data_IF_570664973250
#
_entry.id   IF_570664973250
#
_cell.length_a   1.000
_cell.length_b   1.000
_cell.length_c   1.000
_cell.angle_alpha   90.00
_cell.angle_beta   90.00
_cell.angle_gamma   90.00
#
_symmetry.space_group_name_H-M   'P 1'
#
loop_
_entity.id
_entity.type
_entity.pdbx_description
1 polymer ?
#
# COMPACT_ATOMS: atom_id res chain seq x y z
N UNK A 1 -25.53 4.40 8.14
CA UNK A 1 -25.73 2.86 8.70
C UNK A 1 -25.58 1.75 7.92
N UNK A 2 -24.86 1.92 6.55
CA UNK A 2 -24.86 0.72 5.63
C UNK A 2 -23.33 0.30 5.63
N UNK A 3 -22.36 1.36 6.20
CA UNK A 3 -21.02 1.24 5.91
C UNK A 3 -20.58 -0.02 7.65
N UNK A 4 -21.26 0.10 8.59
CA UNK A 4 -20.85 -0.73 9.76
C UNK A 4 -20.87 -2.42 9.66
N UNK A 5 -21.58 -2.55 8.22
CA UNK A 5 -22.24 -4.00 8.12
C UNK A 5 -20.67 -4.52 7.54
N UNK A 6 -19.98 -3.78 6.64
CA UNK A 6 -18.80 -4.15 6.20
C UNK A 6 -17.47 -4.99 6.59
N UNK A 7 -17.63 -4.12 7.76
CA UNK A 7 -16.19 -5.01 9.08
C UNK A 7 -17.00 -6.44 9.70
N UNK A 8 -18.07 -6.49 9.79
CA UNK A 8 -18.64 -8.19 10.30
C UNK A 8 -19.01 -8.94 9.32
N UNK A 9 -18.91 -8.90 8.51
CA UNK A 9 -18.20 -9.49 7.13
C UNK A 9 -16.95 -10.56 7.50
N UNK A 10 -16.76 -11.91 7.50
CA UNK A 10 -15.66 -12.31 8.07
C UNK A 10 -14.31 -12.58 6.83
N UNK A 11 -14.26 -11.48 5.86
CA UNK A 11 -13.53 -11.40 4.78
C UNK A 11 -12.14 -11.31 4.39
N UNK A 12 -12.27 -10.26 5.82
CA UNK A 12 -10.62 -9.78 6.11
C UNK A 12 -9.86 -10.34 6.95
N UNK A 13 -8.39 -10.34 6.81
CA UNK A 13 -7.77 -11.28 8.05
C UNK A 13 -7.87 -10.00 9.14
N UNK A 14 -7.50 -10.09 10.41
CA UNK A 14 -7.82 -9.26 11.62
C UNK A 14 -7.08 -7.93 12.01
N UNK A 15 -5.59 -8.18 10.87
CA UNK A 15 -4.61 -7.26 10.95
C UNK A 15 -5.06 -6.14 9.99
N UNK A 16 -5.57 -6.18 8.98
CA UNK A 16 -6.36 -5.43 7.66
C UNK A 16 -7.55 -5.01 8.14
N UNK A 17 -8.44 -5.52 9.23
CA UNK A 17 -9.85 -5.26 9.79
C UNK A 17 -9.35 -4.06 10.83
N UNK A 18 -7.91 -4.69 11.69
CA UNK A 18 -7.72 -3.50 12.73
C UNK A 18 -7.49 -2.17 11.83
N UNK A 19 -6.48 -1.99 11.39
CA UNK A 19 -5.92 -1.67 10.41
C UNK A 19 -7.04 -0.40 9.48
N UNK A 20 -8.38 -0.88 9.08
CA UNK A 20 -9.39 0.14 8.69
C UNK A 20 -9.77 0.52 9.60
N UNK A 21 -10.33 0.01 11.31
CA UNK A 21 -10.91 0.69 12.13
C UNK A 21 -10.05 1.68 12.57
N UNK A 22 -8.98 1.71 12.74
CA UNK A 22 -7.65 3.34 12.65
C UNK A 22 -8.82 4.41 12.19
N UNK A 23 -9.69 4.19 11.39
CA UNK A 23 -10.10 5.28 10.48
C UNK A 23 -11.56 5.61 10.59
N UNK A 24 -12.22 4.71 11.49
CA UNK A 24 -13.70 5.19 11.48
C UNK A 24 -13.05 6.28 12.92
N UNK A 25 -14.17 6.77 12.98
CA UNK A 25 -13.92 8.28 13.75
C UNK A 25 -16.08 8.00 14.53
N UNK A 26 -15.93 8.04 16.03
CA UNK A 26 -17.53 8.23 16.24
C UNK A 26 -17.78 10.26 16.50
N UNK A 27 -18.72 9.70 16.18
CA UNK A 27 -19.46 11.46 16.07
C UNK A 27 -20.92 11.65 17.23
N UNK A 28 -20.84 12.64 18.51
CA UNK A 28 -21.63 12.19 18.99
C UNK A 28 -20.89 12.03 20.43
N UNK A 29 -21.87 12.10 21.86
CA UNK A 29 -21.32 11.89 23.12
C UNK A 29 -22.14 10.82 23.67
N UNK A 30 -23.48 10.51 23.31
CA UNK A 30 -24.47 10.02 23.78
C UNK A 30 -25.20 8.37 22.67
N UNK A 31 -26.16 8.19 23.08
CA UNK A 31 -26.30 7.15 22.88
C UNK A 31 -26.80 7.30 21.08
N UNK A 32 -26.86 8.64 20.66
CA UNK A 32 -27.22 9.05 19.34
C UNK A 32 -25.52 8.99 18.59
N UNK A 33 -24.35 8.85 19.00
CA UNK A 33 -23.74 8.87 18.02
C UNK A 33 -23.26 8.19 16.91
N UNK A 34 -22.88 8.63 15.83
CA UNK A 34 -23.08 8.35 14.62
C UNK A 34 -21.44 7.88 13.97
N UNK A 35 -21.14 7.04 13.09
CA UNK A 35 -19.91 6.54 12.93
C UNK A 35 -19.80 6.94 11.11
N UNK A 36 -18.38 7.09 11.34
CA UNK A 36 -18.42 8.05 9.62
C UNK A 36 -16.81 7.76 9.63
N UNK A 37 -16.28 7.27 8.46
CA UNK A 37 -15.24 7.11 8.00
C UNK A 37 -14.17 8.43 7.76
N UNK A 38 -12.76 8.39 7.82
CA UNK A 38 -11.98 9.99 7.49
C UNK A 38 -12.06 9.96 6.48
N UNK A 39 -12.11 8.46 5.32
CA UNK A 39 -11.74 9.19 3.85
C UNK A 39 -13.63 8.91 3.46
N UNK A 40 -13.31 9.63 2.41
CA UNK A 40 -14.45 9.61 0.94
C UNK A 40 -14.46 8.20 0.80
N UNK A 41 -14.79 7.00 1.09
CA UNK A 41 -14.79 5.63 0.76
C UNK A 41 -15.48 5.38 -1.10
N UNK A 42 -16.86 6.48 -0.85
CA UNK A 42 -17.22 6.74 -2.30
C UNK A 42 -16.66 6.26 -3.85
N UNK A 43 -15.95 7.87 -3.48
CA UNK A 43 -15.12 8.47 -4.26
C UNK A 43 -13.65 7.37 -4.29
N UNK A 44 -13.61 6.89 -3.39
CA UNK A 44 -11.93 5.88 -3.53
C UNK A 44 -12.62 4.89 -4.32
N UNK A 45 -13.46 4.30 -4.34
CA UNK A 45 -14.44 3.02 -4.49
C UNK A 45 -14.47 3.67 -5.93
N UNK A 46 -15.56 4.36 -6.58
CA UNK A 46 -15.28 5.21 -7.90
C UNK A 46 -14.30 5.16 -8.43
N UNK A 47 -12.96 5.62 -7.62
CA UNK A 47 -11.97 5.75 -8.33
C UNK A 47 -11.01 4.62 -8.81
N UNK A 48 -11.14 3.14 -7.92
CA UNK A 48 -10.35 2.50 -7.17
C UNK A 48 -9.70 1.96 -9.14
N UNK A 49 -10.71 1.56 -9.84
CA UNK A 49 -10.55 0.74 -11.14
C UNK A 49 -9.79 1.60 -12.44
N UNK A 50 -10.34 3.29 -12.12
CA UNK A 50 -10.35 3.94 -13.04
C UNK A 50 -9.27 5.22 -12.81
N UNK A 51 -8.19 4.43 -12.06
CA UNK A 51 -7.54 5.96 -11.34
C UNK A 51 -6.19 5.15 -10.61
N UNK A 52 -6.76 4.39 -9.98
CA UNK A 52 -6.28 4.44 -8.69
C UNK A 52 -5.17 3.03 -8.62
N UNK A 53 -5.88 2.28 -9.50
CA UNK A 53 -5.02 0.33 -9.83
C UNK A 53 -4.14 0.53 -11.24
N UNK A 54 -4.22 1.61 -11.67
CA UNK A 54 -3.82 1.89 -13.32
C UNK A 54 -2.36 2.41 -13.22
N UNK A 55 -1.55 2.50 -14.31
CA UNK A 55 -0.48 2.71 -14.79
C UNK A 55 -0.44 4.08 -15.86
N UNK A 56 0.00 5.04 -15.63
CA UNK A 56 -0.06 6.12 -17.05
C UNK A 56 0.33 5.27 -17.96
N UNK A 57 -0.41 5.19 -19.10
CA UNK A 57 0.26 4.87 -20.57
C UNK A 57 1.09 5.96 -21.24
N UNK A 58 0.88 7.13 -21.12
CA UNK A 58 1.78 7.71 -21.83
C UNK A 58 3.13 8.22 -21.25
N UNK A 59 3.88 7.06 -20.43
CA UNK A 59 5.14 7.06 -19.65
C UNK A 59 5.71 6.13 -20.59
N UNK A 60 5.17 5.29 -21.55
CA UNK A 60 5.91 4.01 -22.05
C UNK A 60 7.66 5.06 -22.51
N UNK A 61 7.64 6.18 -22.86
CA UNK A 61 8.76 6.36 -23.12
C UNK A 61 9.94 7.24 -21.90
N UNK A 62 9.13 7.92 -20.91
CA UNK A 62 9.80 8.44 -19.87
C UNK A 62 10.41 7.65 -19.19
N UNK A 63 11.59 8.14 -18.30
CA UNK A 63 13.18 7.37 -17.90
C UNK A 63 13.06 8.50 -16.10
N UNK A 64 13.18 8.14 -15.25
CA UNK A 64 13.73 8.58 -13.99
C UNK A 64 15.38 8.12 -13.71
N UNK A 65 16.15 8.82 -14.41
CA UNK A 65 17.67 8.17 -14.33
C UNK A 65 18.29 8.86 -12.66
N UNK A 66 17.43 8.99 -11.80
CA UNK A 66 18.19 8.61 -10.52
C UNK A 66 17.88 7.69 -9.76
N UNK A 67 19.20 7.78 -9.02
CA UNK A 67 19.25 6.68 -7.61
C UNK A 67 17.63 6.16 -7.20
N UNK A 68 17.35 5.08 -7.71
CA UNK A 68 15.76 4.34 -7.19
C UNK A 68 15.86 3.68 -6.18
N UNK A 69 14.92 3.25 -5.62
CA UNK A 69 15.13 2.15 -4.77
C UNK A 69 13.61 1.55 -4.58
N UNK A 70 13.67 0.08 -4.95
CA UNK A 70 12.04 -0.66 -4.70
C UNK A 70 12.50 -1.66 -3.67
N UNK A 71 11.61 -1.66 -2.64
CA UNK A 71 11.93 -2.58 -1.53
C UNK A 71 10.84 -3.09 -1.41
N UNK A 72 10.82 -4.67 -1.60
CA UNK A 72 9.36 -5.91 -1.01
C UNK A 72 9.51 -7.09 -0.03
N UNK A 73 8.50 -7.28 0.31
CA UNK A 73 8.57 -8.70 1.30
C UNK A 73 9.18 -9.68 0.16
N UNK A 74 10.21 -11.03 0.87
CA UNK A 74 9.77 -11.86 -0.19
C UNK A 74 9.09 -12.47 -0.27
N UNK A 75 7.91 -12.51 0.61
CA UNK A 75 6.26 -13.33 0.98
C UNK A 75 5.15 -12.59 0.12
N UNK A 76 5.77 -11.37 -0.47
CA UNK A 76 4.60 -10.64 -0.66
C UNK A 76 5.02 -11.01 -2.96
N UNK A 77 3.73 -10.79 -3.50
CA UNK A 77 3.79 -10.93 -5.07
C UNK A 77 3.37 -9.20 -5.81
N UNK A 78 3.74 -8.65 -4.83
CA UNK A 78 3.92 -7.24 -5.45
C UNK A 78 5.14 -6.33 -6.85
N UNK A 79 6.29 -6.90 -5.99
CA UNK A 79 7.33 -6.88 -6.66
C UNK A 79 8.08 -8.47 -6.65
N UNK A 80 7.09 -8.93 -8.19
CA UNK A 80 7.99 -10.22 -8.76
C UNK A 80 8.69 -9.89 -10.25
N UNK A 81 9.80 -10.98 -10.70
CA UNK A 81 10.64 -11.11 -11.41
C UNK A 81 9.81 -11.01 -12.99
N UNK A 82 8.38 -10.79 -13.01
CA UNK A 82 7.65 -10.42 -14.49
C UNK A 82 7.68 -8.59 -14.34
N UNK A 83 7.53 -7.70 -13.45
CA UNK A 83 7.35 -6.32 -13.38
C UNK A 83 9.03 -5.95 -13.27
N UNK A 84 10.44 -6.48 -13.32
CA UNK A 84 11.46 -6.21 -13.20
C UNK A 84 11.60 -5.17 -14.57
N UNK A 85 11.38 -5.90 -15.46
CA UNK A 85 11.60 -5.19 -16.71
C UNK A 85 11.01 -3.96 -17.21
N UNK A 86 9.42 -3.70 -16.27
CA UNK A 86 8.86 -2.59 -16.56
C UNK A 86 9.30 -1.43 -15.30
N UNK A 87 9.94 -1.90 -14.27
CA UNK A 87 10.56 -1.22 -13.48
C UNK A 87 12.19 -0.31 -14.24
N UNK A 88 13.31 -1.36 -14.81
CA UNK A 88 13.97 -0.94 -14.98
C UNK A 88 13.81 -0.02 -17.00
N UNK A 89 12.80 -0.21 -17.50
CA UNK A 89 12.71 0.60 -18.72
C UNK A 89 12.19 1.65 -18.06
N UNK A 90 11.71 2.34 -16.67
CA UNK A 90 10.89 3.36 -15.97
C UNK A 90 12.19 4.24 -15.17
N UNK A 91 12.94 2.99 -14.45
CA UNK A 91 14.23 3.76 -13.46
C UNK A 91 15.10 2.58 -13.76
N UNK A 92 16.28 3.17 -14.81
CA UNK A 92 17.37 2.66 -15.03
C UNK A 92 18.26 2.25 -14.17
N UNK A 93 18.32 3.48 -13.32
CA UNK A 93 19.34 2.69 -11.93
C UNK A 93 18.79 2.49 -10.94
N UNK A 94 17.77 1.33 -10.82
CA UNK A 94 16.51 1.34 -9.65
C UNK A 94 17.92 0.01 -9.12
N UNK A 95 17.26 0.08 -7.87
CA UNK A 95 17.81 -0.98 -7.10
C UNK A 95 16.58 -1.67 -6.41
N UNK A 96 16.41 -3.00 -6.74
CA UNK A 96 15.04 -3.84 -6.17
C UNK A 96 16.29 -4.83 -5.06
N UNK A 97 15.27 -4.45 -3.80
CA UNK A 97 15.68 -5.48 -2.62
C UNK A 97 14.46 -6.24 -1.94
N UNK A 98 14.33 -7.06 -1.32
CA UNK A 98 13.68 -8.19 -1.55
C UNK A 98 14.30 -8.79 0.54
N UNK A 99 13.35 -7.82 1.21
CA UNK A 99 13.77 -8.54 3.10
C UNK A 99 12.39 -9.64 2.77
N UNK A 100 13.69 -10.70 3.39
CA UNK A 100 13.41 -11.77 3.62
C UNK A 100 12.64 -12.29 4.55
N UNK A 101 11.52 -13.30 4.84
CA UNK A 101 10.58 -13.12 5.56
C UNK A 101 9.25 -12.09 5.55
N UNK A 102 9.63 -10.97 5.28
CA UNK A 102 8.49 -10.22 4.99
C UNK A 102 7.26 -10.35 4.23
N UNK A 103 5.84 -9.78 4.64
CA UNK A 103 4.93 -9.90 3.50
C UNK A 103 4.78 -8.74 2.74
N UNK A 104 3.67 -7.92 2.25
CA UNK A 104 3.27 -7.19 1.76
C UNK A 104 3.58 -6.21 2.40
N UNK A 105 3.21 -5.94 3.85
CA UNK A 105 3.49 -4.61 4.95
C UNK A 105 4.90 -4.82 5.36
N UNK A 106 5.91 -4.35 5.01
CA UNK A 106 7.68 -5.35 5.39
C UNK A 106 7.82 -4.01 6.50
N UNK A 107 7.18 -2.77 6.51
CA UNK A 107 7.12 -2.01 7.29
C UNK A 107 6.84 -2.60 8.96
N UNK A 108 5.67 -3.31 8.92
CA UNK A 108 5.15 -3.79 9.57
C UNK A 108 5.76 -5.09 10.18
N UNK A 109 6.15 -5.71 9.13
CA UNK A 109 6.70 -7.08 9.70
C UNK A 109 8.35 -7.24 9.88
N UNK A 110 8.95 -6.14 9.36
CA UNK A 110 10.12 -6.34 9.30
C UNK A 110 10.76 -4.98 9.56
N UNK A 111 10.76 -4.00 10.64
CA UNK A 111 10.83 -2.45 10.76
C UNK A 111 12.65 -2.31 11.01
N UNK A 112 13.53 -3.64 11.20
CA UNK A 112 14.73 -3.48 11.71
C UNK A 112 15.48 -3.26 10.58
N UNK A 113 14.85 -4.11 9.95
CA UNK A 113 15.62 -4.73 8.03
C UNK A 113 15.16 -3.80 7.17
N UNK A 114 14.09 -3.42 6.74
CA UNK A 114 13.59 -1.99 6.17
C UNK A 114 14.63 -0.91 6.63
N UNK A 115 14.60 -0.66 8.06
CA UNK A 115 15.53 1.10 8.78
C UNK A 115 17.21 0.72 8.24
N UNK A 116 17.45 -0.47 7.70
CA UNK A 116 18.75 -0.86 7.40
C UNK A 116 19.23 -0.78 5.99
N UNK A 117 17.75 -0.86 5.52
CA UNK A 117 18.10 -0.73 3.62
C UNK A 117 18.02 0.07 3.44
N UNK A 118 17.15 1.26 4.14
CA UNK A 118 16.58 2.58 3.81
C UNK A 118 18.35 3.63 4.12
N UNK A 119 18.68 3.36 5.25
CA UNK A 119 19.76 3.84 5.54
C UNK A 119 20.99 3.91 4.43
N UNK A 120 21.23 2.78 4.57
CA UNK A 120 22.42 2.33 3.00
C UNK A 120 22.25 2.71 1.98
N UNK A 121 20.73 3.50 1.55
CA UNK A 121 20.55 3.81 -0.10
C UNK A 121 20.50 5.41 0.41
N UNK A 122 20.38 6.17 1.19
CA UNK A 122 20.32 7.98 1.82
C UNK A 122 21.67 8.37 2.08
N UNK A 123 22.69 7.66 2.70
CA UNK A 123 24.04 8.16 3.04
C UNK A 123 24.93 7.52 2.19
#
# INVERSE_FOLDING_TARGET
MHYTLILAANKFDTTVRNFLLTNLRKEGKDSTSQFHWTFNLSVIKDSMEKHINQFPSDLQYKTYNGPTLFIGGSNSSYINPLVYDDIKSLFPNAIIKHINGAGHWVHADRPYELFNVLKDFIH
#
